data_IF_010205607916
#
_entry.id   IF_010205607916
#
_cell.length_a   1.000
_cell.length_b   1.000
_cell.length_c   1.000
_cell.angle_alpha   90.00
_cell.angle_beta   90.00
_cell.angle_gamma   90.00
#
_symmetry.space_group_name_H-M   'P 1'
#
loop_
_entity.id
_entity.type
_entity.pdbx_description
1 polymer ?
#
# COMPACT_ATOMS: atom_id res chain seq x y z
N UNK A 1 24.05 14.89 -6.41
CA UNK A 1 22.84 14.43 -7.64
C UNK A 1 21.73 15.05 -6.84
N UNK A 2 20.83 15.63 -7.16
CA UNK A 2 19.53 16.15 -6.22
C UNK A 2 18.81 15.35 -5.78
N UNK A 3 17.50 15.22 -5.14
CA UNK A 3 16.89 14.99 -4.52
C UNK A 3 15.54 14.58 -5.35
N UNK A 4 14.97 13.35 -5.50
CA UNK A 4 13.95 12.50 -6.16
C UNK A 4 12.68 12.42 -5.78
N UNK A 5 11.94 13.47 -6.43
CA UNK A 5 10.16 13.66 -5.91
C UNK A 5 9.76 12.16 -5.71
N UNK A 6 8.71 11.83 -4.75
CA UNK A 6 7.77 10.88 -5.17
C UNK A 6 6.73 10.46 -5.97
N UNK A 7 7.00 9.59 -6.64
CA UNK A 7 6.59 9.29 -8.51
C UNK A 7 4.93 9.34 -7.68
N UNK A 8 4.44 8.91 -6.78
CA UNK A 8 3.01 8.40 -6.10
C UNK A 8 2.72 10.61 -5.98
N UNK A 9 2.94 11.17 -5.49
CA UNK A 9 2.66 12.49 -4.57
C UNK A 9 3.06 13.32 -5.92
N UNK A 10 3.86 12.98 -7.06
CA UNK A 10 4.19 14.14 -8.42
C UNK A 10 3.01 13.82 -8.87
N UNK A 11 1.79 12.46 -9.21
CA UNK A 11 0.65 12.16 -9.66
C UNK A 11 -0.76 12.36 -9.00
N UNK A 12 -0.47 13.11 -7.59
CA UNK A 12 -1.98 13.48 -6.83
C UNK A 12 -2.74 14.05 -8.18
N UNK A 13 -3.65 13.77 -8.33
CA UNK A 13 -4.75 14.83 -8.80
C UNK A 13 -4.75 14.58 -10.47
N UNK A 14 -3.36 13.42 -10.94
CA UNK A 14 -3.62 13.58 -12.27
C UNK A 14 -3.66 11.91 -12.62
N UNK A 15 -3.58 11.42 -11.78
CA UNK A 15 -4.16 9.55 -12.30
C UNK A 15 -3.80 8.88 -10.77
N UNK A 16 -3.38 9.61 -10.25
CA UNK A 16 -3.90 9.15 -8.33
C UNK A 16 -4.82 9.86 -7.74
N UNK A 17 -5.14 9.27 -6.57
CA UNK A 17 -6.07 9.66 -5.52
C UNK A 17 -5.66 9.69 -4.19
N UNK A 18 -6.14 10.90 -3.28
CA UNK A 18 -5.24 10.78 -1.63
C UNK A 18 -5.75 9.46 -1.09
N UNK A 19 -5.26 8.84 0.09
CA UNK A 19 -5.37 8.04 0.76
C UNK A 19 -6.48 7.94 1.84
N UNK A 20 -6.56 9.69 2.20
CA UNK A 20 -7.87 9.79 3.10
C UNK A 20 -7.97 11.04 2.02
N UNK A 21 -10.06 10.56 2.26
CA UNK A 21 -10.45 11.06 1.29
C UNK A 21 -11.94 11.79 1.87
N UNK A 22 -11.49 12.92 2.59
CA UNK A 22 -12.63 13.69 3.49
C UNK A 22 -12.30 15.37 3.21
N UNK A 23 -13.55 15.95 3.49
CA UNK A 23 -13.59 17.38 4.01
C UNK A 23 -14.07 18.00 5.34
N UNK A 24 -13.02 18.73 5.87
CA UNK A 24 -13.37 19.17 6.99
C UNK A 24 -13.07 20.80 7.36
N UNK A 25 -13.84 21.74 8.34
CA UNK A 25 -13.73 22.77 8.31
C UNK A 25 -12.03 22.96 8.83
N UNK A 26 -11.85 24.11 9.64
CA UNK A 26 -10.48 24.83 9.62
C UNK A 26 -10.28 24.30 10.91
N UNK A 27 -10.75 24.56 11.64
CA UNK A 27 -10.88 24.19 13.32
C UNK A 27 -10.75 22.69 13.55
N UNK A 28 -11.64 21.93 12.66
CA UNK A 28 -11.41 20.15 12.69
C UNK A 28 -10.87 19.48 12.05
N UNK A 29 -10.20 20.12 10.98
CA UNK A 29 -9.37 19.30 10.12
C UNK A 29 -7.72 18.35 11.22
N UNK A 30 -7.51 19.42 11.79
CA UNK A 30 -6.18 19.63 12.60
C UNK A 30 -6.46 18.17 13.35
N UNK A 31 -7.64 17.92 13.43
CA UNK A 31 -8.20 16.69 14.86
C UNK A 31 -7.83 15.42 13.94
N UNK A 32 -8.80 15.53 12.85
CA UNK A 32 -9.36 14.43 12.16
C UNK A 32 -8.03 14.04 11.46
N UNK A 33 -7.15 15.04 11.13
CA UNK A 33 -5.64 14.66 10.28
C UNK A 33 -4.94 13.80 11.35
N UNK A 34 -4.85 14.11 12.58
CA UNK A 34 -4.08 13.17 13.77
C UNK A 34 -4.64 11.66 14.09
N UNK A 35 -6.52 11.92 14.38
CA UNK A 35 -6.98 10.68 14.26
C UNK A 35 -6.05 9.93 13.14
N UNK A 36 -6.44 10.13 11.72
CA UNK A 36 -6.18 9.26 10.21
C UNK A 36 -4.86 8.71 11.07
N UNK A 37 -3.65 9.66 11.24
CA UNK A 37 -2.35 9.02 11.82
C UNK A 37 -2.39 8.18 12.36
N UNK A 38 -2.86 8.26 13.54
CA UNK A 38 -3.06 7.07 14.90
C UNK A 38 -3.52 5.57 14.47
N UNK A 39 -4.50 6.25 13.13
CA UNK A 39 -5.75 4.45 13.06
C UNK A 39 -4.44 4.15 12.12
N UNK A 40 -3.89 5.16 10.98
CA UNK A 40 -2.88 4.00 10.00
C UNK A 40 -1.97 3.44 10.79
N UNK A 41 -1.15 4.13 11.74
CA UNK A 41 -0.01 3.51 12.63
C UNK A 41 -0.40 2.11 13.20
N UNK A 42 -1.59 2.50 14.09
CA UNK A 42 -1.74 1.47 14.30
C UNK A 42 -2.49 0.05 13.89
N UNK A 43 -2.93 0.69 12.69
CA UNK A 43 -3.39 -0.69 11.93
C UNK A 43 -2.39 -1.40 11.59
N UNK A 44 -1.13 -0.22 10.86
CA UNK A 44 -0.30 -1.16 10.24
C UNK A 44 0.77 -1.84 11.26
N UNK A 45 0.75 -1.59 12.50
CA UNK A 45 1.32 -2.19 13.24
C UNK A 45 0.71 -3.70 14.08
N UNK A 46 -0.72 -3.80 13.88
CA UNK A 46 -1.25 -5.16 14.20
C UNK A 46 -1.13 -5.80 13.10
N UNK A 47 -1.04 -5.48 11.99
CA UNK A 47 -1.59 -6.28 10.88
C UNK A 47 0.17 -6.33 10.17
N UNK A 48 1.27 -6.66 10.11
CA UNK A 48 2.68 -6.59 9.92
C UNK A 48 2.45 -8.02 9.25
N UNK A 49 1.69 -9.15 9.51
CA UNK A 49 1.48 -10.44 8.87
C UNK A 49 0.54 -10.65 7.80
N UNK A 50 -0.65 -9.46 7.13
CA UNK A 50 -1.22 -9.99 6.91
C UNK A 50 -0.97 -8.73 5.26
N UNK A 51 0.41 -8.27 4.90
CA UNK A 51 0.71 -7.97 3.88
C UNK A 51 -0.41 -6.98 3.18
N UNK A 52 -0.32 -5.65 4.28
CA UNK A 52 -1.22 -4.63 4.12
C UNK A 52 -0.26 -3.65 3.38
N UNK A 53 -0.57 -3.38 1.61
CA UNK A 53 -0.36 -2.51 1.02
C UNK A 53 -0.65 -1.05 1.48
N UNK A 54 -2.19 -0.84 1.08
CA UNK A 54 -2.32 1.04 2.10
C UNK A 54 -3.77 0.94 2.43
N UNK A 55 -4.17 1.97 3.12
CA UNK A 55 -5.34 2.06 4.05
C UNK A 55 -6.30 3.40 3.21
N UNK A 56 -7.37 3.18 2.55
CA UNK A 56 -8.13 4.60 2.44
C UNK A 56 -9.23 4.53 4.03
N UNK A 57 -9.11 5.80 3.89
CA UNK A 57 -9.70 6.77 5.02
C UNK A 57 -10.89 7.58 4.55
N UNK A 58 -12.24 7.10 4.54
CA UNK A 58 -13.12 8.16 4.29
C UNK A 58 -14.01 8.45 5.49
N UNK A 59 -14.77 9.93 5.57
CA UNK A 59 -15.40 10.56 6.72
C UNK A 59 -16.82 10.71 5.73
N UNK A 60 -17.53 9.96 5.62
CA UNK A 60 -18.88 10.43 4.81
C UNK A 60 -19.98 10.61 6.73
N UNK A 61 -20.39 11.91 6.12
CA UNK A 61 -21.31 12.11 7.52
C UNK A 61 -21.03 11.28 9.34
N UNK A 62 -20.22 12.10 9.86
CA UNK A 62 -19.41 11.46 11.06
C UNK A 62 -19.40 9.77 10.84
N UNK A 63 -19.27 8.97 10.24
CA UNK A 63 -18.83 7.82 10.13
C UNK A 63 -17.42 7.41 9.45
N UNK A 64 -16.35 7.11 9.98
CA UNK A 64 -15.24 6.67 9.91
C UNK A 64 -15.16 5.01 9.10
N UNK A 65 -15.20 5.69 7.58
CA UNK A 65 -14.73 4.58 6.89
C UNK A 65 -13.56 4.04 6.35
N UNK A 66 -12.81 3.06 7.11
CA UNK A 66 -11.29 2.01 6.43
C UNK A 66 -11.35 1.06 6.25
N UNK A 67 -11.10 1.80 4.57
CA UNK A 67 -10.59 0.23 3.79
C UNK A 67 -9.01 -0.13 4.01
N UNK A 68 -8.84 -1.55 3.85
CA UNK A 68 -7.73 -2.02 4.04
C UNK A 68 -7.30 -2.45 2.66
N UNK A 69 -6.39 -2.59 2.33
CA UNK A 69 -6.18 -3.46 0.89
C UNK A 69 -4.86 -4.43 1.09
N UNK A 70 -5.45 -5.32 0.87
CA UNK A 70 -4.37 -6.75 1.85
C UNK A 70 -4.08 -7.68 0.78
N UNK A 71 -3.50 -8.36 0.72
CA UNK A 71 -3.28 -9.68 -0.15
C UNK A 71 -3.38 -10.44 0.64
N UNK A 72 -3.73 -10.92 2.07
CA UNK A 72 -4.12 -11.79 2.77
C UNK A 72 -5.42 -11.48 3.65
N UNK A 73 -6.29 -11.57 3.05
CA UNK A 73 -7.83 -11.07 3.58
C UNK A 73 -7.70 -11.58 4.80
N UNK A 74 -8.03 -12.79 4.79
CA UNK A 74 -8.20 -13.91 5.57
C UNK A 74 -7.20 -13.72 6.69
N UNK A 75 -6.31 -13.27 7.06
CA UNK A 75 -5.58 -12.95 8.40
C UNK A 75 -5.91 -11.75 8.55
N UNK A 76 -6.66 -10.73 8.06
CA UNK A 76 -7.55 -9.56 8.65
C UNK A 76 -8.55 -9.97 9.10
N UNK A 77 -9.35 -10.80 8.31
CA UNK A 77 -10.76 -11.53 8.72
C UNK A 77 -10.53 -12.04 10.37
N UNK A 78 -9.50 -13.07 10.61
CA UNK A 78 -9.31 -14.43 11.47
C UNK A 78 -10.16 -15.08 11.36
N UNK A 79 -10.41 -15.95 12.26
CA UNK A 79 -11.45 -16.93 12.58
C UNK A 79 -13.02 -16.78 13.02
N UNK A 80 -14.09 -17.15 12.26
CA UNK A 80 -14.91 -16.24 12.01
C UNK A 80 -15.48 -14.96 12.29
N UNK A 81 -14.61 -14.36 11.64
CA UNK A 81 -14.43 -12.63 11.76
C UNK A 81 -13.84 -12.21 13.47
N UNK A 82 -13.23 -12.96 14.24
CA UNK A 82 -13.29 -11.81 15.32
C UNK A 82 -12.15 -10.77 15.84
N UNK A 83 -11.16 -11.44 14.64
CA UNK A 83 -9.93 -10.44 15.00
C UNK A 83 -10.35 -9.09 14.23
N UNK A 84 -11.62 -8.93 12.83
CA UNK A 84 -12.05 -7.87 12.71
C UNK A 84 -12.83 -7.24 13.58
N UNK A 85 -13.17 -7.34 14.55
CA UNK A 85 -14.26 -7.20 15.97
C UNK A 85 -12.80 -6.13 16.49
N UNK A 86 -11.78 -6.73 17.16
CA UNK A 86 -11.10 -7.17 18.27
C UNK A 86 -10.41 -5.34 17.37
N UNK A 87 -9.94 -5.68 16.00
CA UNK A 87 -9.63 -4.27 15.13
C UNK A 87 -10.85 -2.78 15.23
N UNK A 88 -11.99 -2.97 15.00
CA UNK A 88 -13.20 -2.30 14.72
C UNK A 88 -12.66 -1.92 16.42
N UNK A 89 -13.03 -2.29 17.43
CA UNK A 89 -12.88 -1.94 18.43
C UNK A 89 -11.72 -0.95 19.19
N UNK A 90 -10.54 -1.78 18.53
CA UNK A 90 -9.20 -0.88 18.36
C UNK A 90 -9.19 0.64 17.79
N UNK A 91 -9.87 0.56 16.73
CA UNK A 91 -9.81 1.80 16.18
C UNK A 91 -11.07 2.67 16.84
N UNK A 92 -12.25 2.03 17.04
CA UNK A 92 -13.13 2.76 17.31
C UNK A 92 -12.71 3.67 19.28
N UNK A 93 -11.83 2.97 19.73
CA UNK A 93 -10.90 4.01 20.74
C UNK A 93 -10.27 5.31 20.23
N UNK A 94 -10.45 5.50 19.19
CA UNK A 94 -9.08 6.84 18.55
C UNK A 94 -9.66 7.33 17.86
N UNK A 95 -11.39 7.32 17.60
CA UNK A 95 -12.29 8.40 16.97
C UNK A 95 -13.15 8.68 17.48
N UNK A 96 -14.03 9.64 17.76
CA UNK A 96 -15.54 9.43 18.25
C UNK A 96 -16.80 9.11 17.37
N UNK A 97 -15.97 8.72 16.02
CA UNK A 97 -17.09 8.57 14.75
C UNK A 97 -17.20 7.40 14.82
N UNK A 98 -18.78 6.65 14.30
CA UNK A 98 -18.90 5.07 13.95
C UNK A 98 -18.18 4.69 12.89
N UNK A 99 -17.44 3.63 13.31
CA UNK A 99 -15.91 2.88 13.00
C UNK A 99 -16.72 1.71 11.77
N UNK A 100 -16.20 1.93 10.75
CA UNK A 100 -16.63 0.60 9.74
C UNK A 100 -15.44 0.19 9.12
N UNK A 101 -15.10 -1.06 9.21
CA UNK A 101 -14.17 -1.61 8.51
C UNK A 101 -14.32 -2.36 7.06
N UNK A 102 -13.82 -1.96 6.11
CA UNK A 102 -13.96 -2.99 4.72
C UNK A 102 -12.25 -3.58 4.45
N UNK A 103 -12.42 -4.15 3.97
CA UNK A 103 -11.23 -5.43 3.14
C UNK A 103 -11.50 -5.19 1.89
N UNK A 104 -10.62 -5.33 1.32
CA UNK A 104 -10.21 -5.54 -0.20
C UNK A 104 -9.14 -5.99 -0.68
N UNK A 105 -9.27 -7.40 -1.52
CA UNK A 105 -8.07 -8.64 -1.82
C UNK A 105 -7.56 -7.61 -2.83
N UNK A 106 -6.34 -7.80 -2.73
CA UNK A 106 -5.39 -7.53 -3.95
C UNK A 106 -4.74 -8.64 -4.55
N UNK A 107 -4.98 -8.70 -6.03
CA UNK A 107 -5.01 -10.00 -6.58
C UNK A 107 -3.86 -10.52 -7.08
N UNK A 108 -2.95 -9.83 -7.21
CA UNK A 108 -1.33 -9.74 -8.04
C UNK A 108 -0.14 -8.40 -7.39
N UNK A 109 0.09 -9.61 -6.04
CA UNK A 109 0.40 -8.62 -4.50
C UNK A 109 2.15 -7.99 -5.31
N UNK A 110 2.63 -8.92 -6.21
CA UNK A 110 3.79 -9.26 -6.79
C UNK A 110 3.55 -7.52 -7.90
N UNK A 111 2.57 -6.86 -8.41
CA UNK A 111 2.40 -5.77 -9.14
C UNK A 111 2.08 -4.58 -7.81
N UNK A 112 2.57 -4.93 -6.57
CA UNK A 112 2.39 -3.77 -5.96
C UNK A 112 3.61 -3.24 -5.22
N UNK A 113 4.17 -2.08 -5.49
CA UNK A 113 5.34 -1.51 -5.22
C UNK A 113 5.74 -1.77 -3.40
N UNK A 114 4.67 -1.24 -2.23
CA UNK A 114 4.91 -1.66 -1.16
C UNK A 114 5.05 -3.06 -0.64
N UNK A 115 4.18 -3.80 -1.49
CA UNK A 115 4.43 -5.36 -0.73
C UNK A 115 5.42 -6.48 -1.64
N UNK A 116 6.13 -5.67 -2.22
CA UNK A 116 6.83 -6.29 -2.96
C UNK A 116 8.35 -6.02 -1.89
N UNK A 117 8.59 -4.40 -1.62
CA UNK A 117 9.10 -4.09 -1.16
C UNK A 117 9.66 -4.37 0.45
N UNK A 118 8.61 -4.84 0.92
CA UNK A 118 8.25 -5.61 2.46
C UNK A 118 8.92 -7.05 2.20
N UNK A 119 8.40 -7.30 0.89
CA UNK A 119 8.69 -8.98 0.86
C UNK A 119 10.30 -8.98 0.40
N UNK A 120 10.81 -8.14 0.12
CA UNK A 120 12.50 -7.82 -0.29
C UNK A 120 13.17 -7.70 1.66
N UNK A 121 12.52 -6.79 2.07
CA UNK A 121 12.41 -6.54 3.73
C UNK A 121 12.72 -7.73 4.43
N UNK A 122 11.81 -8.45 4.40
CA UNK A 122 11.87 -10.04 5.16
C UNK A 122 12.91 -10.90 4.36
N UNK A 123 12.93 -10.82 3.62
CA UNK A 123 13.90 -11.75 2.93
C UNK A 123 15.81 -11.02 3.56
N UNK A 124 15.53 -10.23 3.12
CA UNK A 124 17.00 -9.62 4.20
C UNK A 124 17.08 -9.71 5.54
N UNK A 125 15.88 -9.80 6.24
CA UNK A 125 15.79 -10.41 8.04
C UNK A 125 16.14 -11.52 7.76
N UNK A 126 15.66 -11.77 6.75
CA UNK A 126 15.67 -13.97 7.28
C UNK A 126 17.60 -14.60 6.86
N UNK A 127 18.42 -13.27 6.42
CA UNK A 127 19.97 -13.66 5.68
C UNK A 127 19.88 -14.30 4.20
N UNK A 128 18.75 -14.04 3.37
CA UNK A 128 19.11 -14.55 2.28
C UNK A 128 19.97 -13.41 1.55
N UNK A 129 20.34 -14.25 0.35
CA UNK A 129 21.52 -12.92 -0.06
C UNK A 129 20.49 -11.74 -1.18
N UNK A 130 20.89 -10.91 -1.23
CA UNK A 130 20.22 -9.23 -1.22
C UNK A 130 19.96 -9.78 -2.72
N UNK A 131 21.17 -10.09 -3.63
CA UNK A 131 20.87 -9.73 -5.08
C UNK A 131 19.64 -11.23 -5.48
N UNK A 132 19.78 -12.46 -4.78
CA UNK A 132 19.07 -13.28 -4.86
C UNK A 132 17.57 -12.55 -4.79
N UNK A 133 17.22 -11.91 -3.67
CA UNK A 133 15.96 -11.39 -3.01
C UNK A 133 15.60 -10.64 -4.40
N UNK A 134 16.15 -9.44 -4.67
CA UNK A 134 16.09 -8.43 -5.59
C UNK A 134 15.49 -9.12 -7.01
N UNK A 135 16.77 -10.10 -7.63
CA UNK A 135 16.20 -10.55 -8.89
C UNK A 135 15.14 -11.66 -9.03
N UNK A 136 14.93 -12.22 -8.11
CA UNK A 136 13.91 -13.09 -7.93
C UNK A 136 12.17 -12.36 -8.25
N UNK A 137 12.37 -10.63 -7.47
CA UNK A 137 11.50 -10.05 -7.41
C UNK A 137 10.96 -9.17 -8.42
N UNK A 138 11.96 -8.89 -9.77
CA UNK A 138 12.17 -8.09 -10.20
C UNK A 138 11.75 -9.55 -11.41
N UNK A 139 12.30 -10.54 -11.44
CA UNK A 139 11.38 -12.03 -12.59
C UNK A 139 9.93 -12.40 -12.50
N UNK A 140 9.59 -11.67 -11.33
CA UNK A 140 8.16 -12.24 -10.74
C UNK A 140 7.76 -11.18 -11.24
N UNK A 141 7.67 -9.82 -11.11
CA UNK A 141 6.94 -8.59 -11.37
C UNK A 141 6.70 -8.51 -12.92
N UNK A 142 7.87 -9.05 -13.93
CA UNK A 142 7.84 -8.48 -15.01
C UNK A 142 6.58 -9.92 -15.67
N UNK A 143 7.02 -11.16 -14.92
CA UNK A 143 6.33 -12.16 -15.45
C UNK A 143 4.77 -11.86 -15.25
N UNK A 144 4.24 -11.22 -14.56
CA UNK A 144 2.94 -10.66 -14.09
C UNK A 144 2.39 -9.57 -14.83
N UNK A 145 3.42 -8.67 -15.78
CA UNK A 145 2.61 -8.17 -16.64
C UNK A 145 3.29 -6.30 -16.17
N UNK A 146 4.42 -6.44 -15.31
CA UNK A 146 5.14 -5.28 -15.23
C UNK A 146 5.68 -4.82 -16.67
N UNK A 147 5.36 -3.76 -17.43
CA UNK A 147 6.43 -3.32 -18.03
C UNK A 147 7.62 -2.54 -17.65
N UNK A 148 7.78 -2.38 -16.71
CA UNK A 148 8.74 -2.14 -15.85
C UNK A 148 9.15 -2.23 -14.48
N UNK A 149 10.37 -3.02 -13.81
CA UNK A 149 10.62 -2.20 -12.52
C UNK A 149 12.29 -1.64 -12.13
N UNK A 150 12.31 -1.25 -11.07
CA UNK A 150 13.83 -0.68 -10.52
C UNK A 150 13.45 -1.14 -8.63
N UNK A 151 14.53 -1.56 -8.75
CA UNK A 151 14.63 -1.85 -7.24
C UNK A 151 16.27 -1.09 -6.72
N UNK A 152 16.22 -0.56 -5.18
CA UNK A 152 17.20 -0.03 -5.14
C UNK A 152 17.02 -0.79 -3.46
N UNK A 153 18.47 -1.05 -3.61
CA UNK A 153 18.94 -1.76 -1.65
C UNK A 153 19.93 -0.96 -1.41
N UNK A 154 19.48 -0.49 -0.37
CA UNK A 154 20.77 0.19 0.72
C UNK A 154 21.11 0.09 1.61
N UNK A 155 22.38 0.40 1.98
CA UNK A 155 22.75 -0.04 3.94
C UNK A 155 23.99 -0.82 3.52
N UNK A 156 24.44 -1.96 4.88
CA UNK A 156 25.09 -2.41 5.17
C UNK A 156 25.16 -4.16 4.79
N UNK A 157 24.75 -4.43 2.83
CA UNK A 157 24.38 -5.24 2.55
C UNK A 157 25.22 -6.58 2.60
N UNK A 158 24.35 -7.53 2.91
CA UNK A 158 25.33 -9.03 3.36
C UNK A 158 26.02 -8.72 4.56
N UNK A 159 26.05 -7.86 5.09
CA UNK A 159 26.90 -7.50 6.56
C UNK A 159 28.55 -6.95 6.33
N UNK A 160 28.58 -6.30 5.13
CA UNK A 160 29.89 -5.40 4.89
C UNK A 160 29.70 -4.31 5.91
N UNK A 161 31.46 -3.84 6.40
CA UNK A 161 31.58 -2.92 6.93
C UNK A 161 30.76 -1.20 6.36
N UNK A 162 31.23 -1.55 5.35
CA UNK A 162 30.75 0.11 4.45
C UNK A 162 29.35 -0.16 4.10
N UNK A 163 28.51 0.80 3.96
CA UNK A 163 27.08 0.74 3.16
C UNK A 163 27.20 0.96 1.79
N UNK A 164 26.56 0.24 1.02
CA UNK A 164 26.52 0.61 -0.24
C UNK A 164 24.87 0.80 -0.84
N UNK A 165 25.06 1.59 -1.86
CA UNK A 165 23.64 0.94 -3.03
C UNK A 165 23.57 0.62 -4.25
N UNK A 166 23.20 -1.05 -4.28
CA UNK A 166 22.79 -1.75 -4.76
C UNK A 166 21.23 -1.56 -5.61
N UNK A 167 21.23 -1.94 -7.12
CA UNK A 167 19.97 -2.18 -7.91
C UNK A 167 20.17 -2.44 -8.99
N UNK A 168 18.67 -2.64 -9.45
CA UNK A 168 18.50 -3.44 -10.48
C UNK A 168 17.43 -3.06 -11.09
N UNK A 169 17.42 -3.07 -12.59
CA UNK A 169 15.78 -2.30 -13.28
C UNK A 169 15.71 -3.12 -14.55
N UNK A 170 14.87 -3.64 -14.82
CA UNK A 170 14.56 -4.15 -15.85
C UNK A 170 12.98 -3.40 -16.46
N UNK A 171 13.32 -3.32 -17.66
CA UNK A 171 11.74 -2.85 -18.28
C UNK A 171 12.10 -1.23 -18.36
N UNK A 172 11.33 -0.42 -19.01
CA UNK A 172 11.03 1.07 -18.56
C UNK A 172 10.21 1.27 -17.23
N UNK A 173 11.04 2.35 -16.68
CA UNK A 173 10.47 2.90 -15.69
C UNK A 173 10.41 4.65 -15.89
N UNK A 174 9.61 5.15 -16.37
CA UNK A 174 9.44 7.01 -16.78
C UNK A 174 8.90 7.66 -15.80
N UNK A 175 9.92 7.88 -14.67
CA UNK A 175 9.24 8.75 -13.37
C UNK A 175 8.75 10.43 -14.03
N UNK A 176 9.78 10.51 -14.93
CA UNK A 176 8.95 12.32 -15.72
C UNK A 176 7.21 12.28 -16.15
N UNK A 177 7.35 10.52 -16.93
CA UNK A 177 5.61 11.03 -17.54
C UNK A 177 5.03 10.99 -16.80
N UNK A 178 4.14 11.99 -16.82
CA UNK A 178 2.95 12.20 -15.51
C UNK A 178 1.73 11.44 -16.07
N UNK A 179 1.55 10.90 -17.40
CA UNK A 179 0.49 9.55 -17.02
C UNK A 179 0.73 8.72 -17.20
N UNK A 180 2.42 7.90 -16.74
CA UNK A 180 2.44 6.75 -16.96
C UNK A 180 1.96 6.24 -15.23
N UNK A 181 1.33 5.13 -15.23
CA UNK A 181 1.08 4.65 -13.75
C UNK A 181 2.35 4.21 -13.12
N UNK A 182 3.14 4.95 -12.01
CA UNK A 182 3.79 3.79 -11.39
C UNK A 182 4.37 4.04 -10.25
N UNK A 183 3.82 2.97 -9.36
CA UNK A 183 3.38 2.34 -8.14
C UNK A 183 4.86 2.68 -7.30
N UNK A 184 4.85 3.37 -6.37
CA UNK A 184 6.19 3.01 -5.80
C UNK A 184 5.85 2.59 -3.66
N UNK A 185 6.81 1.98 -3.61
CA UNK A 185 6.72 1.50 -1.99
C UNK A 185 8.35 1.75 -1.47
N UNK A 186 7.95 1.33 -0.28
CA UNK A 186 9.79 2.10 0.62
C UNK A 186 9.48 0.59 2.20
N UNK A 187 10.45 -0.38 2.33
CA UNK A 187 10.56 -0.60 3.43
C UNK A 187 11.97 -0.36 4.06
N UNK A 188 12.04 -0.98 5.35
CA UNK A 188 13.19 -0.66 5.74
C UNK A 188 13.15 -2.13 6.61
N UNK A 189 14.66 -3.03 6.16
CA UNK A 189 14.55 -4.50 6.92
C UNK A 189 15.84 -3.70 8.04
N UNK A 190 15.44 -4.89 8.97
CA UNK A 190 16.16 -4.24 10.46
C UNK A 190 17.31 -5.71 10.52
N UNK A 191 18.30 -5.66 10.14
CA UNK A 191 19.05 -6.90 10.47
C UNK A 191 20.28 -6.14 11.78
N UNK A 192 21.01 -7.63 11.98
CA UNK A 192 22.15 -7.87 13.08
C UNK A 192 23.06 -6.56 12.92
N UNK A 193 22.81 -5.90 11.57
CA UNK A 193 24.15 -5.29 11.05
C UNK A 193 23.86 -3.45 10.95
N UNK A 194 22.63 -3.38 11.37
CA UNK A 194 21.71 -2.16 10.89
C UNK A 194 20.47 -2.01 10.31
N UNK A 195 20.26 -1.30 9.80
CA UNK A 195 18.82 -1.29 8.59
C UNK A 195 19.66 -1.36 7.59
N UNK A 196 18.72 -1.86 6.83
CA UNK A 196 18.83 -1.33 5.09
C UNK A 196 17.50 -0.85 4.54
N UNK A 197 17.57 -0.07 3.74
CA UNK A 197 16.66 0.49 3.18
C UNK A 197 16.34 -0.06 1.94
N UNK A 198 15.34 -0.40 1.27
CA UNK A 198 14.36 -1.23 0.02
C UNK A 198 13.25 0.16 -0.85
N UNK A 199 13.28 0.13 -1.54
CA UNK A 199 12.85 1.48 -2.65
C UNK A 199 12.39 0.52 -3.66
N UNK A 200 11.40 0.52 -3.97
CA UNK A 200 10.94 -0.13 -5.21
C UNK A 200 10.46 0.41 -6.14
N UNK A 201 10.14 0.72 -7.87
CA UNK A 201 9.34 1.48 -8.39
C UNK A 201 8.52 0.38 -9.53
N UNK A 202 7.34 0.28 -9.86
CA UNK A 202 6.29 -0.73 -10.47
C UNK A 202 6.11 -0.07 -11.75
N UNK A 203 6.46 0.15 -12.91
CA UNK A 203 5.58 0.51 -14.16
C UNK A 203 4.68 -0.04 -14.39
N UNK A 204 3.44 0.04 -14.36
CA UNK A 204 2.36 -0.50 -14.72
C UNK A 204 0.98 -0.57 -16.35
N UNK A 205 2.40 0.37 -16.71
CA UNK A 205 1.32 1.06 -18.33
C UNK A 205 1.11 2.80 -18.05
N UNK A 206 0.52 3.01 -19.14
CA UNK A 206 0.06 4.30 -19.25
C UNK A 206 -1.70 4.78 -18.96
N UNK A 207 -1.78 5.16 -17.94
CA UNK A 207 -3.39 6.15 -18.05
C UNK A 207 -4.07 7.12 -19.27
N UNK A 208 -4.14 6.97 -20.01
CA UNK A 208 -4.99 7.70 -21.13
C UNK A 208 -5.98 8.93 -20.56
N UNK A 209 -7.03 8.08 -20.25
CA UNK A 209 -8.56 8.25 -19.49
C UNK A 209 -8.33 9.31 -18.46
N UNK A 210 -8.77 10.33 -18.16
CA UNK A 210 -8.35 11.21 -17.14
C UNK A 210 -9.45 11.11 -15.96
N UNK A 211 -9.77 10.22 -15.27
CA UNK A 211 -10.69 10.50 -14.32
C UNK A 211 -10.26 9.36 -13.35
N UNK A 212 -9.35 10.24 -11.86
CA UNK A 212 -8.89 9.37 -10.97
C UNK A 212 -10.18 8.76 -10.03
N UNK A 213 -11.14 9.12 -9.87
CA UNK A 213 -12.08 8.68 -9.29
C UNK A 213 -13.04 7.95 -10.01
N UNK A 214 -12.83 7.82 -11.22
CA UNK A 214 -13.67 6.39 -12.32
C UNK A 214 -13.71 4.97 -11.48
N UNK A 215 -12.68 4.35 -10.77
CA UNK A 215 -12.22 3.49 -10.38
C UNK A 215 -13.32 3.24 -8.96
N UNK A 216 -13.45 4.08 -8.24
CA UNK A 216 -14.43 4.45 -7.34
C UNK A 216 -15.60 4.32 -7.61
N UNK A 217 -16.14 5.27 -8.34
CA UNK A 217 -17.25 5.25 -9.00
C UNK A 217 -18.25 3.70 -9.51
N UNK A 218 -17.24 3.13 -10.19
CA UNK A 218 -17.40 1.83 -10.97
C UNK A 218 -17.67 0.88 -9.73
N UNK A 219 -17.02 0.79 -8.23
CA UNK A 219 -16.59 0.18 -7.00
C UNK A 219 -18.15 0.34 -6.39
N UNK A 220 -18.45 1.90 -5.96
CA UNK A 220 -19.75 2.08 -5.60
C UNK A 220 -21.20 1.74 -6.29
N UNK A 221 -21.04 1.68 -7.88
CA UNK A 221 -21.87 1.19 -8.63
C UNK A 221 -21.91 -0.58 -8.81
N UNK A 222 -20.73 -1.35 -8.70
CA UNK A 222 -21.11 -2.22 -8.32
C UNK A 222 -21.62 -3.01 -7.20
N UNK A 223 -21.74 -2.66 -5.94
CA UNK A 223 -22.41 -2.75 -5.12
C UNK A 223 -23.72 -2.09 -4.94
N UNK A 224 -24.29 -1.48 -5.56
CA UNK A 224 -25.51 -0.70 -5.91
C UNK A 224 -26.61 -2.33 -6.58
N UNK A 225 -25.84 -2.60 -7.57
CA UNK A 225 -26.29 -3.84 -8.43
C UNK A 225 -26.86 -5.37 -8.55
N UNK A 226 -26.29 -5.39 -7.04
CA UNK A 226 -27.00 -6.81 -6.52
C UNK A 226 -28.64 -6.90 -5.86
N UNK A 227 -29.22 -7.56 -6.72
CA UNK A 227 -30.80 -7.44 -6.28
C UNK A 227 -30.45 -8.41 -4.71
N UNK A 228 -30.97 -8.40 -3.53
CA UNK A 228 -31.42 -8.88 -2.51
C UNK A 228 -31.58 -9.66 -3.13
N UNK A 229 -32.10 -11.05 -3.17
CA UNK A 229 -32.48 -12.32 -2.99
C UNK A 229 -33.40 -12.46 -1.76
N UNK A 230 -34.48 -11.98 -2.14
CA UNK A 230 -35.65 -12.31 -1.02
C UNK A 230 -35.72 -13.85 -0.90
N UNK A 231 -35.47 -14.23 0.24
CA UNK A 231 -35.97 -15.73 0.88
C UNK A 231 -37.51 -16.25 0.43
N UNK A 232 -36.95 -17.23 -0.54
CA UNK A 232 -37.92 -18.15 -0.75
C UNK A 232 -38.47 -19.01 0.78
N UNK A 233 -39.58 -18.82 0.89
CA UNK A 233 -40.15 -19.22 2.39
C UNK A 233 -40.54 -21.19 2.08
#
# INVERSE_FOLDING_TARGET
MGQKINPVGLRLGINRTWDSRWFAGKNDYGNLLHEDIKIRQELMKQLKQAAVSHIVIERPHKKCRVTIHSARPGVVIGKKGADIEKLRKSVAKLTDSDVVINIVEIRKPELDAKLVAESIAQQLERRVAFRRAMKRAVQSAMRLGAEGIRINCSGRLGGAEIARLEWYREGRVPLHTLRADVDYGTATAFTTYGTCGVKVWIFKGEILEHDPMAQDKKLAEGDSGRPRREGAA
#
